data_IF_756211631312
#
_entry.id   IF_756211631312
#
_cell.length_a   1.000
_cell.length_b   1.000
_cell.length_c   1.000
_cell.angle_alpha   90.00
_cell.angle_beta   90.00
_cell.angle_gamma   90.00
#
_symmetry.space_group_name_H-M   'P 1'
#
loop_
_entity.id
_entity.type
_entity.pdbx_description
1 polymer ?
#
# COMPACT_ATOMS: atom_id res chain seq x y z
N UNK A 1 1.28 15.20 10.57
CA UNK A 1 2.29 14.52 9.48
C UNK A 1 1.65 15.01 8.40
N UNK A 2 2.61 15.09 7.19
CA UNK A 2 2.99 16.16 6.13
C UNK A 2 1.49 15.30 5.14
N UNK A 3 1.37 15.87 4.33
CA UNK A 3 1.11 15.42 3.18
C UNK A 3 1.36 13.80 2.36
N UNK A 4 0.18 12.69 2.02
CA UNK A 4 1.21 12.11 1.51
C UNK A 4 1.15 12.37 0.25
N UNK A 5 1.89 12.80 -0.78
CA UNK A 5 2.01 13.75 -1.61
C UNK A 5 2.26 12.44 -2.77
N UNK A 6 2.55 11.59 -2.77
CA UNK A 6 2.36 10.35 -3.95
C UNK A 6 1.48 9.47 -3.79
N UNK A 7 0.31 10.02 -2.23
CA UNK A 7 -0.70 9.02 -2.13
C UNK A 7 -1.53 9.31 -2.82
N UNK A 8 -1.75 10.89 -2.70
CA UNK A 8 -2.64 12.21 -3.43
C UNK A 8 -2.45 11.62 -5.10
N UNK A 9 -1.08 11.96 -5.56
CA UNK A 9 -1.10 12.24 -7.33
C UNK A 9 -1.50 11.01 -7.89
N UNK A 10 -1.41 9.43 -7.01
CA UNK A 10 -2.03 8.01 -7.33
C UNK A 10 -3.41 8.34 -7.25
N UNK A 11 -3.72 8.46 -6.51
CA UNK A 11 -5.55 8.86 -6.24
C UNK A 11 -5.96 9.75 -7.30
N UNK A 12 -5.52 10.79 -8.02
CA UNK A 12 -5.45 11.83 -9.12
C UNK A 12 -5.51 10.83 -10.35
N UNK A 13 -4.30 10.39 -10.50
CA UNK A 13 -3.96 9.31 -12.00
C UNK A 13 -4.47 8.10 -11.48
N UNK A 14 -4.99 7.15 -10.97
CA UNK A 14 -5.36 6.23 -10.79
C UNK A 14 -7.11 5.63 -10.05
N UNK A 15 -7.81 6.84 -9.83
CA UNK A 15 -8.48 7.18 -9.70
C UNK A 15 -10.25 5.73 -9.79
N UNK A 16 -9.63 5.77 -11.11
CA UNK A 16 -11.09 5.03 -11.91
C UNK A 16 -10.23 3.49 -12.02
N UNK A 17 -8.68 3.14 -11.61
CA UNK A 17 -7.87 1.76 -11.94
C UNK A 17 -8.65 0.71 -11.23
N UNK A 18 -8.70 -0.63 -11.39
CA UNK A 18 -8.84 -1.80 -10.78
C UNK A 18 -7.39 -2.46 -10.69
N UNK A 19 -7.10 -3.19 -9.58
CA UNK A 19 -5.63 -3.79 -9.69
C UNK A 19 -5.99 -5.31 -9.02
N UNK A 20 -5.16 -5.97 -9.18
CA UNK A 20 -4.97 -7.29 -8.45
C UNK A 20 -4.50 -7.25 -7.45
N UNK A 21 -4.28 -8.17 -6.78
CA UNK A 21 -3.66 -7.99 -5.39
C UNK A 21 -2.20 -7.85 -5.22
N UNK A 22 -1.86 -8.49 -6.34
CA UNK A 22 0.36 -8.48 -6.57
C UNK A 22 -0.02 -6.94 -6.73
N UNK A 23 -0.45 -6.22 -7.76
CA UNK A 23 -0.58 -4.63 -8.13
C UNK A 23 -0.81 -3.98 -7.24
N UNK A 24 -1.65 -3.87 -6.43
CA UNK A 24 -2.33 -3.48 -5.17
C UNK A 24 -1.38 -3.41 -4.07
N UNK A 25 -0.09 -4.56 -3.95
CA UNK A 25 0.46 -4.45 -2.99
C UNK A 25 1.48 -3.73 -3.31
N UNK A 26 1.84 -3.92 -4.27
CA UNK A 26 3.38 -3.02 -5.16
C UNK A 26 2.93 -1.84 -5.17
N UNK A 27 1.77 -1.66 -5.83
CA UNK A 27 1.53 -0.25 -5.44
C UNK A 27 1.71 0.57 -4.04
N UNK A 28 1.08 -0.16 -3.45
CA UNK A 28 1.35 0.16 -1.75
C UNK A 28 2.75 0.25 -0.95
N UNK A 29 3.59 -0.56 -1.51
CA UNK A 29 4.97 -0.69 -0.95
C UNK A 29 5.41 0.57 -1.92
N UNK A 30 5.44 0.60 -3.42
CA UNK A 30 5.83 1.78 -4.06
C UNK A 30 5.67 3.34 -3.00
N UNK A 31 4.51 3.33 -3.11
CA UNK A 31 4.30 4.62 -2.88
C UNK A 31 5.02 5.12 -1.22
N UNK A 32 4.59 4.00 -0.69
CA UNK A 32 5.71 3.99 1.08
C UNK A 32 6.92 3.98 0.78
N UNK A 33 7.26 3.28 0.34
CA UNK A 33 8.45 3.66 -0.49
C UNK A 33 9.13 5.40 -0.80
N UNK A 34 8.24 5.82 -1.93
CA UNK A 34 8.49 6.68 -2.23
C UNK A 34 8.02 7.96 -1.27
N UNK A 35 7.41 7.73 -0.61
CA UNK A 35 7.22 8.81 0.59
C UNK A 35 8.32 8.33 1.75
N UNK A 36 8.54 7.22 1.79
CA UNK A 36 9.72 7.08 2.66
C UNK A 36 11.02 8.09 2.54
N UNK A 37 11.49 8.21 0.53
CA UNK A 37 12.59 8.41 0.64
C UNK A 37 12.72 10.19 -0.02
N UNK A 38 11.78 10.31 0.73
CA UNK A 38 11.33 11.88 0.47
C UNK A 38 12.32 12.61 1.16
N UNK A 39 12.82 13.68 0.80
CA UNK A 39 14.34 14.43 1.16
C UNK A 39 13.95 15.46 2.40
N UNK A 40 12.65 15.59 2.48
CA UNK A 40 11.54 16.22 3.26
C UNK A 40 11.20 15.57 4.36
N UNK A 41 11.42 14.40 4.19
CA UNK A 41 10.68 13.42 5.85
C UNK A 41 11.94 14.11 7.00
N UNK A 42 10.91 13.62 7.83
CA UNK A 42 11.72 14.24 9.36
C UNK A 42 12.46 12.51 9.85
N UNK A 43 13.40 12.92 10.92
CA UNK A 43 13.88 11.41 11.23
C UNK A 43 12.84 10.18 11.71
N UNK A 44 11.60 11.11 12.31
CA UNK A 44 10.50 10.21 12.95
C UNK A 44 9.66 9.69 12.16
N UNK A 45 9.03 10.49 10.45
CA UNK A 45 8.46 9.81 9.70
C UNK A 45 9.19 8.50 8.69
N UNK A 46 10.20 9.12 8.85
CA UNK A 46 10.91 7.95 8.41
C UNK A 46 10.90 6.80 8.62
N UNK A 47 11.12 6.76 10.29
CA UNK A 47 10.88 5.55 11.06
C UNK A 47 9.48 4.46 10.93
N UNK A 48 8.75 6.06 11.18
CA UNK A 48 6.99 5.45 10.63
C UNK A 48 7.10 4.65 9.30
N UNK A 49 7.95 5.53 8.43
CA UNK A 49 7.44 4.79 6.67
C UNK A 49 7.99 3.71 6.66
N UNK A 50 9.28 2.89 7.10
CA UNK A 50 10.07 1.81 7.47
C UNK A 50 9.66 1.25 8.07
N UNK A 51 8.65 0.97 9.44
CA UNK A 51 8.01 0.28 9.64
C UNK A 51 6.40 0.18 8.82
N UNK A 52 5.70 0.90 8.46
CA UNK A 52 4.96 0.50 7.38
C UNK A 52 5.16 -0.20 6.49
N UNK A 53 5.84 0.17 5.61
CA UNK A 53 7.11 -0.85 4.73
C UNK A 53 7.03 -2.80 4.99
N UNK A 54 7.85 -2.66 6.16
CA UNK A 54 8.08 -3.60 6.49
C UNK A 54 6.24 -4.56 6.88
N UNK A 55 5.36 -3.69 8.11
CA UNK A 55 4.26 -4.33 7.73
C UNK A 55 3.70 -4.61 6.84
N UNK A 56 3.28 -4.02 5.74
CA UNK A 56 2.72 -4.16 4.36
C UNK A 56 3.55 -5.33 3.95
N UNK A 57 4.56 -5.54 3.99
CA UNK A 57 5.34 -7.01 3.53
C UNK A 57 4.59 -7.92 3.94
N UNK A 58 4.75 -7.66 5.77
CA UNK A 58 4.58 -8.98 6.61
C UNK A 58 2.80 -9.74 6.28
N UNK A 59 2.00 -8.27 6.60
CA UNK A 59 0.24 -8.23 5.93
C UNK A 59 -0.02 -9.39 4.75
N UNK A 60 0.93 -9.07 3.51
CA UNK A 60 0.71 -9.70 2.45
C UNK A 60 1.13 -11.16 2.54
N UNK A 61 2.00 -11.18 3.05
CA UNK A 61 2.64 -12.86 3.09
C UNK A 61 1.60 -13.43 4.36
N UNK A 62 0.52 -12.85 5.34
CA UNK A 62 -0.27 -13.62 6.24
C UNK A 62 -1.76 -13.35 4.95
N UNK A 63 -1.90 -12.70 4.43
CA UNK A 63 -3.43 -12.92 4.07
C UNK A 63 -3.00 -13.39 2.25
N UNK A 64 -2.05 -14.03 2.00
CA UNK A 64 -1.77 -14.95 1.08
C UNK A 64 -1.71 -16.35 1.87
N UNK A 65 -2.29 -16.81 2.62
CA UNK A 65 -2.84 -18.11 3.14
C UNK A 65 -3.55 -18.50 3.07
N UNK A 66 -4.53 -18.07 2.54
CA UNK A 66 -5.91 -19.18 1.71
C UNK A 66 -5.96 -19.74 -0.01
N UNK A 67 -6.32 -20.47 0.30
CA UNK A 67 -5.81 -21.84 -1.31
C UNK A 67 -6.84 -20.25 -2.19
N UNK A 68 -8.24 -20.44 -1.97
CA UNK A 68 -8.94 -19.22 -2.79
C UNK A 68 -7.99 -17.94 -2.96
N UNK A 69 -7.41 -17.36 -2.32
CA UNK A 69 -6.75 -16.03 -2.74
C UNK A 69 -5.77 -16.47 -3.36
N UNK A 70 -5.21 -17.44 -3.09
CA UNK A 70 -3.88 -17.86 -4.03
C UNK A 70 -4.38 -17.78 -5.64
N UNK A 71 -5.51 -19.26 -5.31
CA UNK A 71 -6.11 -19.27 -6.43
C UNK A 71 -6.81 -17.68 -7.64
N UNK A 72 -7.38 -17.30 -6.88
CA UNK A 72 -7.57 -15.43 -7.31
C UNK A 72 -6.42 -14.85 -8.14
N UNK A 73 -5.94 -14.83 -7.58
CA UNK A 73 -4.25 -14.23 -7.36
C UNK A 73 -3.93 -15.06 -8.76
N UNK A 74 -3.42 -16.29 -8.56
CA UNK A 74 -2.98 -17.03 -9.73
C UNK A 74 -3.75 -16.67 -11.59
N UNK A 75 -5.09 -16.74 -11.09
CA UNK A 75 -5.72 -16.01 -12.27
C UNK A 75 -5.58 -14.49 -12.46
N UNK A 76 -5.12 -13.72 -11.65
CA UNK A 76 -4.98 -12.55 -11.87
C UNK A 76 -5.92 -11.97 -11.82
N UNK A 77 -7.08 -11.65 -11.42
CA UNK A 77 -8.22 -11.32 -10.85
C UNK A 77 -8.62 -10.21 -10.35
N UNK A 78 -8.53 -8.36 -10.98
CA UNK A 78 -8.98 -7.45 -10.52
C UNK A 78 -9.90 -7.33 -9.75
N UNK A 79 -9.38 -6.67 -8.00
CA UNK A 79 -10.50 -6.84 -7.73
C UNK A 79 -10.00 -5.98 -6.27
N UNK A 80 -9.39 -5.50 -6.68
CA UNK A 80 -9.06 -3.81 -5.73
C UNK A 80 -9.17 -2.52 -6.45
N UNK A 81 -9.54 -1.86 -5.24
CA UNK A 81 -9.19 -0.14 -6.15
C UNK A 81 -7.88 0.79 -5.71
N UNK A 82 -8.12 1.74 -6.40
CA UNK A 82 -7.02 2.73 -5.65
C UNK A 82 -7.59 2.77 -3.87
N UNK A 83 -8.96 3.26 -3.84
CA UNK A 83 -9.42 3.85 -2.81
C UNK A 83 -8.73 2.57 -1.88
N UNK A 84 -9.13 1.02 -1.73
CA UNK A 84 -8.10 0.24 -1.10
C UNK A 84 -7.21 0.22 -1.03
N UNK A 85 -6.14 0.57 -1.39
CA UNK A 85 -4.54 0.87 -1.70
C UNK A 85 -4.45 1.94 -0.58
N UNK A 86 -4.97 3.28 -0.79
CA UNK A 86 -4.66 4.02 -0.03
C UNK A 86 -5.46 3.84 1.04
N UNK A 87 -6.55 3.12 1.27
CA UNK A 87 -6.89 2.52 2.74
C UNK A 87 -5.70 2.20 3.53
N UNK A 88 -5.30 0.88 2.75
CA UNK A 88 -4.37 0.02 3.26
C UNK A 88 -2.88 0.83 3.90
N UNK A 89 -2.41 1.89 2.56
CA UNK A 89 -1.32 2.93 3.29
C UNK A 89 -1.91 3.97 4.79
N UNK A 90 -3.02 3.97 4.75
CA UNK A 90 -3.78 4.55 6.09
C UNK A 90 -3.32 3.86 7.36
N UNK A 91 -3.80 2.79 7.37
CA UNK A 91 -4.27 1.51 7.97
C UNK A 91 -2.86 0.86 8.71
N UNK A 92 -1.85 1.20 7.69
CA UNK A 92 -0.32 0.70 8.10
C UNK A 92 0.23 1.77 8.77
N UNK A 93 -0.08 3.28 8.41
CA UNK A 93 0.78 4.09 9.31
C UNK A 93 0.18 4.50 10.12
N UNK A 94 -1.47 4.43 10.55
CA UNK A 94 -1.78 4.91 11.85
C UNK A 94 -2.17 3.91 12.56
N UNK A 95 -2.11 2.36 12.04
CA UNK A 95 -2.80 1.48 12.71
C UNK A 95 -3.84 1.54 13.43
N UNK A 96 -4.65 1.79 12.75
CA UNK A 96 -6.24 2.18 12.69
C UNK A 96 -6.84 0.34 13.10
N UNK A 97 -6.84 0.15 14.12
CA UNK A 97 -7.21 -0.84 14.96
C UNK A 97 -8.73 -0.57 15.53
#
# INVERSE_FOLDING_TARGET
MRQLTAVLEFQEEAANAVFTKQQAVAATLQLLKREENDPANTAEETALFAAAVGRAEFRYIDATKTETDRMLDAIGVARFTCADVVRAIHDLLFDVQ
#
